data_IF_348798982327
#
_entry.id   IF_348798982327
#
_cell.length_a   1.000
_cell.length_b   1.000
_cell.length_c   1.000
_cell.angle_alpha   90.00
_cell.angle_beta   90.00
_cell.angle_gamma   90.00
#
_symmetry.space_group_name_H-M   'P 1'
#
loop_
_entity.id
_entity.type
_entity.pdbx_description
1 polymer ?
#
# COMPACT_ATOMS: atom_id res chain seq x y z
N UNK A 1 30.51 -0.64 -15.95
CA UNK A 1 29.47 -0.24 -15.01
C UNK A 1 28.09 -0.44 -14.95
N UNK A 2 27.49 -1.43 -14.73
CA UNK A 2 25.56 -1.79 -14.68
C UNK A 2 25.11 -2.63 -13.72
N UNK A 3 25.76 -2.23 -12.52
CA UNK A 3 25.44 -3.25 -11.58
C UNK A 3 24.39 -2.89 -10.78
N UNK A 4 23.29 -1.70 -11.27
CA UNK A 4 22.13 -1.46 -10.84
C UNK A 4 20.92 -1.67 -11.90
N UNK A 5 19.52 -2.40 -11.76
CA UNK A 5 18.70 -2.45 -12.76
C UNK A 5 18.18 -0.61 -12.70
N UNK A 6 17.99 -0.43 -13.95
CA UNK A 6 17.84 1.13 -14.22
C UNK A 6 16.57 1.55 -13.48
N UNK A 7 16.07 2.64 -12.34
CA UNK A 7 15.15 2.54 -11.70
C UNK A 7 13.84 2.67 -12.25
N UNK A 8 13.92 3.51 -13.52
CA UNK A 8 12.58 3.61 -14.62
C UNK A 8 11.75 2.22 -14.93
N UNK A 9 12.77 1.49 -14.93
CA UNK A 9 11.92 0.00 -14.96
C UNK A 9 11.47 -0.50 -14.06
N UNK A 10 11.81 -0.11 -12.81
CA UNK A 10 10.77 -0.65 -11.70
C UNK A 10 9.66 0.47 -11.38
N UNK A 11 10.06 2.19 -11.66
CA UNK A 11 8.93 2.58 -11.62
C UNK A 11 7.17 1.74 -12.68
N UNK A 12 7.93 1.76 -13.62
CA UNK A 12 7.15 1.43 -14.97
C UNK A 12 6.31 -0.25 -14.60
N UNK A 13 7.46 -1.16 -14.10
CA UNK A 13 7.10 -2.68 -13.47
C UNK A 13 6.02 -2.72 -12.25
N UNK A 14 6.36 -2.02 -11.60
CA UNK A 14 5.67 -1.84 -9.87
C UNK A 14 4.94 -0.78 -9.67
N UNK A 15 5.40 0.42 -10.38
CA UNK A 15 4.99 1.60 -9.47
C UNK A 15 5.72 2.45 -9.04
N UNK A 16 5.85 3.98 -8.78
CA UNK A 16 6.63 4.15 -8.04
C UNK A 16 6.33 4.20 -6.01
N UNK A 17 5.00 3.83 -6.03
CA UNK A 17 4.73 3.54 -4.49
C UNK A 17 5.55 2.66 -3.93
N UNK A 18 5.33 1.26 -4.45
CA UNK A 18 6.08 0.19 -4.23
C UNK A 18 7.20 0.21 -3.80
N UNK A 19 8.40 1.49 -5.03
CA UNK A 19 9.52 1.45 -4.87
C UNK A 19 9.95 2.45 -3.61
N UNK A 20 9.49 3.52 -3.55
CA UNK A 20 9.33 4.58 -2.38
C UNK A 20 9.05 3.76 -0.84
N UNK A 21 8.05 2.76 -1.06
CA UNK A 21 7.60 1.92 0.14
C UNK A 21 8.37 1.19 0.47
N UNK A 22 9.25 0.34 -0.17
CA UNK A 22 10.67 -0.39 -0.33
C UNK A 22 12.02 0.38 0.13
N UNK A 23 11.96 1.69 -0.60
CA UNK A 23 13.20 2.24 0.47
C UNK A 23 12.87 2.79 1.81
N UNK A 24 11.70 3.22 2.25
CA UNK A 24 11.58 3.47 3.58
C UNK A 24 11.37 2.79 4.63
N UNK A 25 11.12 1.31 4.42
CA UNK A 25 11.30 0.10 5.03
C UNK A 25 12.81 -0.33 4.95
N UNK A 26 13.61 0.03 4.39
CA UNK A 26 15.32 -0.61 4.04
C UNK A 26 16.18 -0.18 4.87
N UNK A 27 17.26 -0.37 4.73
CA UNK A 27 18.41 0.04 6.04
C UNK A 27 19.32 1.51 5.34
N UNK A 28 18.54 2.07 3.99
CA UNK A 28 19.05 3.43 3.71
C UNK A 28 18.54 4.51 4.82
N UNK A 29 17.84 4.10 5.23
CA UNK A 29 16.80 5.14 6.30
C UNK A 29 17.74 5.62 7.43
N UNK A 30 18.40 4.55 7.59
CA UNK A 30 19.57 4.24 8.71
C UNK A 30 20.83 4.70 8.80
N UNK A 31 21.33 5.44 7.32
CA UNK A 31 22.21 5.47 6.43
C UNK A 31 23.58 4.08 6.80
N UNK A 32 22.60 3.31 6.71
CA UNK A 32 23.34 1.99 6.44
C UNK A 32 23.17 1.53 4.66
N UNK A 33 24.35 0.81 4.49
CA UNK A 33 24.22 -0.40 3.25
C UNK A 33 23.21 -0.85 2.45
N UNK A 34 22.44 -0.09 1.30
CA UNK A 34 21.29 -1.13 0.79
C UNK A 34 21.86 -1.46 -0.12
N UNK A 35 21.69 -3.15 -0.72
CA UNK A 35 21.95 -3.61 -1.80
C UNK A 35 20.08 -3.86 -2.30
N UNK A 36 19.91 -2.84 -3.12
CA UNK A 36 18.93 -3.21 -4.24
C UNK A 36 18.98 -4.71 -4.71
N UNK A 37 17.67 -4.93 -4.46
CA UNK A 37 17.12 -5.86 -5.36
C UNK A 37 15.83 -6.05 -5.51
N UNK A 38 15.25 -6.23 -6.78
CA UNK A 38 13.77 -6.29 -7.61
C UNK A 38 12.63 -7.11 -6.85
N UNK A 39 13.34 -8.05 -6.54
CA UNK A 39 12.45 -8.78 -5.56
C UNK A 39 11.86 -8.17 -3.95
N UNK A 40 12.36 -7.42 -3.61
CA UNK A 40 11.84 -6.93 -2.07
C UNK A 40 11.09 -5.70 -2.78
N UNK A 41 11.26 -5.23 -3.91
CA UNK A 41 9.87 -4.52 -4.52
C UNK A 41 8.71 -4.82 -4.59
N UNK A 42 8.44 -6.48 -5.47
CA UNK A 42 7.86 -7.32 -5.80
C UNK A 42 7.05 -7.42 -4.38
N UNK A 43 7.96 -7.77 -3.35
CA UNK A 43 7.36 -8.08 -2.07
C UNK A 43 6.55 -7.21 -1.21
N UNK A 44 7.21 -5.90 -1.35
CA UNK A 44 6.34 -5.03 -1.09
C UNK A 44 4.78 -4.85 -1.83
N UNK A 45 5.01 -5.30 -2.88
CA UNK A 45 3.43 -5.37 -3.84
C UNK A 45 2.85 -6.18 -2.96
N UNK A 46 3.01 -7.38 -3.52
CA UNK A 46 2.19 -8.56 -2.84
C UNK A 46 2.05 -8.91 -1.59
N UNK A 47 2.98 -8.07 -0.36
CA UNK A 47 2.73 -8.99 0.49
C UNK A 47 1.98 -7.23 1.52
N UNK A 48 2.00 -6.45 1.26
CA UNK A 48 1.51 -4.94 1.68
C UNK A 48 0.43 -4.10 0.75
N UNK A 49 0.76 -4.22 -0.64
CA UNK A 49 -0.38 -3.30 -1.40
C UNK A 49 -1.52 -4.25 -1.80
N UNK A 50 -1.36 -5.27 -1.98
CA UNK A 50 -2.30 -6.32 -2.78
C UNK A 50 -3.46 -6.87 -1.40
N UNK A 51 -2.98 -6.50 0.00
CA UNK A 51 -3.84 -6.91 1.38
C UNK A 51 -4.37 -5.82 1.01
N UNK A 52 -4.27 -4.44 1.53
CA UNK A 52 -4.17 -3.31 1.72
C UNK A 52 -5.39 -3.11 0.90
N UNK A 53 -5.14 -2.72 -0.55
CA UNK A 53 -6.38 -2.98 -1.67
C UNK A 53 -7.47 -3.48 -1.53
N UNK A 54 -7.15 -4.85 -0.84
CA UNK A 54 -8.62 -5.79 -0.82
C UNK A 54 -9.15 -5.49 0.59
N UNK A 55 -8.72 -4.87 1.78
CA UNK A 55 -9.11 -4.43 2.90
C UNK A 55 -9.82 -3.32 2.20
N UNK A 56 -9.64 -2.46 1.78
CA UNK A 56 -10.42 -1.19 1.07
C UNK A 56 -11.68 -1.29 0.36
N UNK A 57 -11.11 -2.06 -0.87
CA UNK A 57 -11.84 -2.74 -1.47
C UNK A 57 -13.36 -3.88 -0.70
N UNK A 58 -13.15 -4.18 0.14
CA UNK A 58 -14.01 -5.34 1.59
C UNK A 58 -14.90 -3.88 2.08
N UNK A 59 -14.14 -3.16 2.44
CA UNK A 59 -14.83 -1.93 2.96
C UNK A 59 -16.01 -1.11 2.11
N UNK A 60 -15.50 -0.83 0.96
CA UNK A 60 -16.07 0.06 0.05
C UNK A 60 -17.43 -0.73 -0.12
N UNK A 61 -17.24 -2.41 -0.07
CA UNK A 61 -18.60 -3.36 -1.08
C UNK A 61 -19.23 -3.11 0.89
N UNK A 62 -18.80 -3.30 2.14
CA UNK A 62 -19.90 -3.51 3.08
C UNK A 62 -20.55 -2.26 3.38
N UNK A 63 -19.71 -0.86 3.12
CA UNK A 63 -20.87 0.28 3.03
C UNK A 63 -21.85 0.54 2.23
N UNK A 64 -21.45 0.04 1.19
CA UNK A 64 -22.30 -0.01 0.34
C UNK A 64 -23.77 -1.17 0.28
N UNK A 65 -23.45 -2.21 1.05
CA UNK A 65 -24.41 -2.97 1.69
C UNK A 65 -25.33 -2.70 2.59
N UNK A 66 -24.19 -1.97 3.39
CA UNK A 66 -25.11 -1.19 4.58
C UNK A 66 -26.14 -0.05 4.29
N UNK A 67 -26.04 0.66 2.92
CA UNK A 67 -26.65 1.70 2.54
C UNK A 67 -28.23 0.41 1.78
N UNK A 68 -27.70 -0.21 1.27
CA UNK A 68 -29.06 -1.26 0.26
C UNK A 68 -29.68 -1.57 0.91
N UNK A 69 -29.27 -2.59 2.40
CA UNK A 69 -29.84 -2.89 3.31
C UNK A 69 -30.57 -2.28 4.80
N UNK A 70 -30.41 -1.25 4.93
CA UNK A 70 -30.70 -0.47 6.16
C UNK A 70 -31.15 0.90 5.23
N UNK A 71 -30.88 1.25 4.41
CA UNK A 71 -30.96 2.58 3.68
C UNK A 71 -30.39 3.71 4.71
N UNK A 72 -29.43 3.10 5.72
CA UNK A 72 -28.53 4.05 6.06
C UNK A 72 -26.79 4.23 5.59
N UNK A 73 -26.64 5.55 5.03
CA UNK A 73 -25.07 5.59 4.26
C UNK A 73 -24.49 5.73 5.61
N UNK A 74 -23.16 4.96 5.13
CA UNK A 74 -21.38 5.28 6.05
C UNK A 74 -21.44 6.67 5.68
N UNK A 75 -21.37 7.12 6.90
CA UNK A 75 -20.97 8.68 6.60
C UNK A 75 -20.03 9.06 7.66
N UNK A 76 -18.53 9.96 7.35
CA UNK A 76 -17.73 10.32 8.40
C UNK A 76 -18.61 11.31 9.07
N UNK A 77 -18.25 10.82 10.56
CA UNK A 77 -19.10 11.73 11.73
C UNK A 77 -18.05 12.25 12.91
N UNK A 78 -17.17 13.61 12.50
CA UNK A 78 -16.45 13.76 13.48
C UNK A 78 -16.62 13.64 15.30
N UNK A 79 -18.12 13.82 15.57
CA UNK A 79 -18.43 13.81 16.95
C UNK A 79 -19.03 12.22 17.21
N UNK A 80 -18.97 11.69 16.49
CA UNK A 80 -18.98 9.99 16.49
C UNK A 80 -18.50 10.00 17.96
N UNK A 81 -19.53 9.12 19.14
CA UNK A 81 -18.51 7.94 19.96
C UNK A 81 -17.52 7.18 19.24
N UNK A 82 -16.45 7.08 20.64
CA UNK A 82 -15.28 6.31 20.39
C UNK A 82 -15.96 4.61 20.33
N UNK A 83 -15.51 4.18 18.92
CA UNK A 83 -15.66 2.78 19.38
C UNK A 83 -15.31 2.07 19.83
N UNK A 84 -15.48 1.36 21.22
CA UNK A 84 -15.70 0.74 21.85
C UNK A 84 -14.61 -0.54 21.77
#
# INVERSE_FOLDING_TARGET
>A
LRNYPDPNVMFEKYGADAVRMFLVNSPIVKGENLRFREEGVHDVVSRVMLPWLNAFRFFLGQASLLAKTTGVAFEYDPHAPLSV
#
